data_IF_901530350099
#
_entry.id   IF_901530350099
#
_cell.length_a   1.000
_cell.length_b   1.000
_cell.length_c   1.000
_cell.angle_alpha   90.00
_cell.angle_beta   90.00
_cell.angle_gamma   90.00
#
_symmetry.space_group_name_H-M   'P 1'
#
loop_
_entity.id
_entity.type
_entity.pdbx_description
1 polymer ?
#
# COMPACT_ATOMS: atom_id res chain seq x y z
N UNK A 1 10.52 11.07 -27.17
CA UNK A 1 10.95 10.51 -25.92
C UNK A 1 9.82 11.08 -25.21
N UNK A 2 8.73 9.48 -24.70
CA UNK A 2 7.56 10.13 -24.35
C UNK A 2 7.37 10.59 -22.99
N UNK A 3 6.50 11.71 -22.83
CA UNK A 3 6.62 12.66 -21.51
C UNK A 3 5.71 11.87 -20.28
N UNK A 4 5.44 10.78 -20.50
CA UNK A 4 4.80 9.72 -19.24
C UNK A 4 5.85 9.38 -18.24
N UNK A 5 6.80 9.00 -18.40
CA UNK A 5 8.08 9.06 -17.47
C UNK A 5 8.47 9.73 -16.89
N UNK A 6 8.11 10.79 -16.92
CA UNK A 6 8.83 12.03 -16.28
C UNK A 6 7.56 12.44 -14.80
N UNK A 7 6.23 11.98 -15.24
CA UNK A 7 5.64 12.55 -13.81
C UNK A 7 5.61 11.42 -12.43
N UNK A 8 6.14 9.98 -13.05
CA UNK A 8 6.31 8.97 -12.17
C UNK A 8 7.10 9.50 -11.00
N UNK A 9 8.93 9.80 -12.23
CA UNK A 9 9.73 10.27 -11.24
C UNK A 9 9.50 11.13 -10.19
N UNK A 10 8.77 11.93 -10.73
CA UNK A 10 8.37 13.45 -10.11
C UNK A 10 7.79 13.70 -8.90
N UNK A 11 6.72 12.23 -8.66
CA UNK A 11 6.11 12.18 -7.18
C UNK A 11 6.97 11.42 -6.40
N UNK A 12 8.41 11.07 -6.55
CA UNK A 12 9.11 10.41 -5.29
C UNK A 12 9.95 11.37 -4.79
N UNK A 13 10.20 12.76 -5.47
CA UNK A 13 10.98 13.49 -4.90
C UNK A 13 10.66 14.87 -4.01
N UNK A 14 8.91 14.41 -4.37
CA UNK A 14 8.51 16.09 -3.99
C UNK A 14 7.50 15.78 -2.02
N UNK A 15 8.21 14.84 -1.81
CA UNK A 15 7.64 15.18 -0.15
C UNK A 15 9.09 15.11 0.89
N UNK A 16 9.72 15.14 0.58
CA UNK A 16 11.07 15.51 1.22
C UNK A 16 10.73 16.52 2.71
N UNK A 17 9.83 17.30 2.84
CA UNK A 17 9.37 17.96 4.06
C UNK A 17 7.80 17.96 4.62
N UNK A 18 7.97 16.59 5.24
CA UNK A 18 6.85 16.64 6.55
C UNK A 18 7.42 15.45 7.48
N UNK A 19 8.11 15.40 8.38
CA UNK A 19 8.79 14.31 9.35
C UNK A 19 7.17 13.71 10.23
N UNK A 20 7.12 12.63 10.42
CA UNK A 20 6.43 12.07 11.53
C UNK A 20 5.67 10.77 10.74
N UNK A 21 5.49 10.19 10.13
CA UNK A 21 5.43 8.47 9.79
C UNK A 21 6.50 7.92 9.02
N UNK A 22 7.39 7.72 9.81
CA UNK A 22 8.91 6.70 9.24
C UNK A 22 8.00 5.47 9.49
N UNK A 23 7.13 4.99 8.44
CA UNK A 23 7.13 3.49 7.97
C UNK A 23 7.24 3.86 6.53
N UNK A 24 8.80 2.96 6.37
CA UNK A 24 9.29 3.01 5.01
C UNK A 24 8.41 1.82 4.92
N UNK A 25 6.99 2.12 3.89
CA UNK A 25 6.21 1.35 3.62
C UNK A 25 6.81 0.33 2.55
N UNK A 26 7.82 0.76 1.89
CA UNK A 26 8.81 0.07 1.00
C UNK A 26 10.09 -0.03 0.70
N UNK A 27 10.88 -0.26 1.49
CA UNK A 27 11.82 -0.11 1.77
C UNK A 27 12.40 -1.66 0.80
N UNK A 28 11.86 -2.72 0.64
CA UNK A 28 12.09 -4.02 -0.13
C UNK A 28 10.68 -4.14 -1.57
N UNK A 29 11.22 -3.87 -2.68
CA UNK A 29 10.16 -4.28 -3.94
C UNK A 29 9.29 -5.79 -2.88
N UNK A 30 7.84 -5.01 -3.23
CA UNK A 30 7.06 -6.25 -3.62
C UNK A 30 7.32 -8.08 -3.46
N UNK A 31 8.18 -7.66 -5.06
CA UNK A 31 8.40 -8.87 -5.62
C UNK A 31 9.20 -9.67 -4.64
N UNK A 32 10.04 -8.79 -4.02
CA UNK A 32 11.09 -9.65 -3.18
C UNK A 32 10.53 -10.16 -1.90
N UNK A 33 9.54 -9.35 -1.35
CA UNK A 33 9.00 -10.31 -0.07
C UNK A 33 8.37 -11.50 0.44
N UNK A 34 8.06 -11.93 1.24
CA UNK A 34 7.74 -13.48 1.30
C UNK A 34 5.84 -12.84 1.50
N UNK A 35 5.28 -14.42 1.45
CA UNK A 35 3.93 -14.12 1.79
C UNK A 35 3.50 -13.43 3.30
N UNK A 36 4.05 -13.68 4.14
CA UNK A 36 3.92 -13.74 5.60
C UNK A 36 4.42 -11.92 5.86
N UNK A 37 5.17 -11.17 4.66
CA UNK A 37 6.00 -10.06 5.13
C UNK A 37 4.83 -9.06 4.04
N UNK A 38 3.91 -9.89 3.12
CA UNK A 38 3.00 -9.23 2.32
C UNK A 38 1.91 -9.03 3.59
N UNK A 39 1.28 -10.29 4.15
CA UNK A 39 -0.14 -10.00 5.29
C UNK A 39 0.34 -9.22 5.96
N UNK A 40 1.59 -9.04 6.62
CA UNK A 40 1.81 -7.88 7.58
C UNK A 40 1.89 -6.68 7.21
N UNK A 41 2.90 -6.36 6.21
CA UNK A 41 2.58 -5.22 5.42
C UNK A 41 0.76 -4.85 5.21
N UNK A 42 -0.07 -5.71 4.53
CA UNK A 42 -1.46 -5.28 4.54
C UNK A 42 -1.97 -4.80 5.72
N UNK A 43 -1.68 -5.51 6.60
CA UNK A 43 -2.34 -5.13 7.97
C UNK A 43 -1.83 -3.82 8.69
N UNK A 44 -0.40 -3.58 8.34
CA UNK A 44 -0.27 -2.06 9.07
C UNK A 44 -0.47 -1.01 8.23
N UNK A 45 -1.01 -1.35 6.67
CA UNK A 45 -1.52 -0.63 5.70
C UNK A 45 -2.61 0.14 6.16
N UNK A 46 -3.63 -1.27 6.20
CA UNK A 46 -5.08 -1.16 6.97
C UNK A 46 -5.42 -0.54 8.24
N UNK A 47 -4.74 -0.29 9.36
CA UNK A 47 -4.49 0.24 10.62
C UNK A 47 -4.23 1.44 10.04
N UNK A 48 -3.46 2.13 9.22
CA UNK A 48 -2.69 3.61 8.90
C UNK A 48 -3.68 3.93 8.42
N UNK A 49 -4.55 3.55 7.43
CA UNK A 49 -5.85 3.56 6.80
C UNK A 49 -6.74 4.24 7.32
N UNK A 50 -7.31 3.43 8.36
CA UNK A 50 -7.86 3.61 9.60
C UNK A 50 -8.21 5.16 10.05
N UNK A 51 -7.02 5.26 11.33
CA UNK A 51 -6.37 6.18 12.05
C UNK A 51 -6.51 7.21 10.70
N UNK A 52 -6.10 7.61 9.60
CA UNK A 52 -6.54 8.29 8.47
C UNK A 52 -7.65 8.97 8.54
N UNK A 53 -8.35 7.57 8.11
CA UNK A 53 -9.62 8.31 8.07
C UNK A 53 -10.15 9.04 8.93
N UNK A 54 -9.96 8.34 10.08
CA UNK A 54 -10.82 8.44 11.95
C UNK A 54 -10.21 10.49 12.30
N UNK A 55 -8.68 10.32 11.20
CA UNK A 55 -8.27 11.80 11.63
C UNK A 55 -8.79 12.84 10.52
N UNK A 56 -9.54 12.33 9.55
CA UNK A 56 -10.30 12.57 8.04
C UNK A 56 -11.55 13.67 8.94
N UNK A 57 -12.36 12.35 9.63
CA UNK A 57 -13.75 12.79 10.08
C UNK A 57 -13.62 13.90 11.37
N UNK A 58 -12.44 13.79 12.56
CA UNK A 58 -12.18 14.64 13.57
C UNK A 58 -11.81 16.18 12.97
N UNK A 59 -11.10 16.22 11.41
CA UNK A 59 -10.77 17.26 11.44
C UNK A 59 -12.25 18.21 10.51
N UNK A 60 -13.25 17.07 9.93
CA UNK A 60 -14.45 17.84 9.68
C UNK A 60 -14.79 18.47 10.72
N UNK A 61 -15.46 17.58 11.83
CA UNK A 61 -15.95 17.82 12.75
C UNK A 61 -15.60 19.36 13.72
N UNK A 62 -14.38 19.29 13.39
CA UNK A 62 -13.40 21.14 13.82
C UNK A 62 -13.21 21.76 12.95
N UNK A 63 -14.16 21.95 11.87
CA UNK A 63 -14.01 22.85 10.71
C UNK A 63 -13.19 23.14 10.11
N UNK A 64 -12.08 22.38 10.37
CA UNK A 64 -10.51 22.01 9.36
C UNK A 64 -10.81 21.94 8.18
N UNK A 65 -10.96 22.36 6.80
CA UNK A 65 -11.06 21.81 5.68
C UNK A 65 -9.79 21.59 5.53
N UNK A 66 -8.48 22.26 5.23
CA UNK A 66 -7.56 21.84 4.76
C UNK A 66 -6.61 20.29 5.49
N UNK A 67 -6.90 20.33 6.84
CA UNK A 67 -6.90 19.34 7.50
C UNK A 67 -7.43 17.83 6.68
N UNK A 68 -8.78 17.96 6.61
CA UNK A 68 -9.49 17.16 6.43
C UNK A 68 -8.90 16.39 4.94
N UNK A 69 -8.98 17.82 3.82
CA UNK A 69 -8.34 17.58 2.52
C UNK A 69 -7.02 16.44 2.76
N UNK A 70 -6.00 16.99 3.56
CA UNK A 70 -4.78 16.43 3.72
C UNK A 70 -4.63 14.81 4.02
N UNK A 71 -5.88 14.39 5.38
CA UNK A 71 -5.79 13.61 5.30
C UNK A 71 -6.70 12.30 4.45
N UNK A 72 -7.43 13.17 3.18
CA UNK A 72 -8.32 12.63 2.32
C UNK A 72 -7.19 11.99 1.47
N UNK A 73 -6.06 13.18 1.00
CA UNK A 73 -4.70 12.10 0.10
C UNK A 73 -4.00 11.43 0.46
N UNK A 74 -3.88 11.57 2.09
CA UNK A 74 -2.93 10.59 2.69
C UNK A 74 -4.14 9.30 2.78
N UNK A 75 -5.51 9.07 2.96
CA UNK A 75 -6.24 7.28 2.98
C UNK A 75 -5.94 7.23 1.28
N UNK A 76 -6.05 8.08 0.58
CA UNK A 76 -6.35 7.91 -1.21
C UNK A 76 -5.12 6.81 -1.41
N UNK A 77 -3.83 7.91 -1.24
CA UNK A 77 -2.17 7.26 -0.98
C UNK A 77 -2.50 6.03 -0.73
N UNK A 78 -3.06 5.43 0.77
CA UNK A 78 -2.82 4.43 1.22
C UNK A 78 -3.71 3.30 0.72
N UNK A 79 -4.87 3.46 0.13
CA UNK A 79 -5.74 2.99 -0.60
C UNK A 79 -4.99 2.14 -1.82
N UNK A 80 -4.10 3.14 -2.62
CA UNK A 80 -3.05 2.73 -3.30
C UNK A 80 -2.41 1.50 -3.10
N UNK A 81 -1.35 2.00 -2.30
CA UNK A 81 -0.35 0.76 -1.72
C UNK A 81 -1.32 -0.78 -1.55
N UNK A 82 -2.20 -0.35 -0.35
CA UNK A 82 -2.80 -1.33 -0.19
C UNK A 82 -3.33 -2.87 -1.16
N UNK A 83 -4.27 -1.79 -2.37
CA UNK A 83 -4.38 -2.62 -3.20
C UNK A 83 -3.32 -3.21 -4.05
N UNK A 84 -2.03 -2.49 -4.01
CA UNK A 84 -0.83 -3.25 -5.19
C UNK A 84 -0.25 -4.56 -3.92
N UNK A 85 -0.70 -4.39 -2.74
CA UNK A 85 -0.46 -5.43 -1.79
C UNK A 85 -0.63 -6.67 -2.25
N UNK A 86 -2.69 -6.31 -1.85
CA UNK A 86 -3.59 -7.23 -2.29
C UNK A 86 -3.51 -8.02 -3.64
N UNK A 87 -3.37 -7.21 -4.84
CA UNK A 87 -2.65 -8.44 -5.73
C UNK A 87 -1.72 -9.17 -5.89
N UNK A 88 -0.32 -8.49 -5.21
CA UNK A 88 0.66 -9.28 -5.36
C UNK A 88 0.51 -10.77 -4.33
N UNK A 89 -0.34 -10.29 -3.43
CA UNK A 89 -0.92 -11.53 -2.39
C UNK A 89 -1.70 -12.83 -3.04
N UNK A 90 -2.62 -11.79 -3.82
CA UNK A 90 -3.28 -12.65 -4.65
C UNK A 90 -2.71 -13.98 -5.87
N UNK A 91 -1.33 -12.92 -6.68
CA UNK A 91 -1.30 -13.76 -7.38
C UNK A 91 0.25 -14.45 -6.85
N UNK A 92 0.63 -14.44 -5.40
CA UNK A 92 1.60 -15.77 -5.01
C UNK A 92 0.62 -16.80 -4.80
N UNK A 93 -0.72 -16.50 -4.02
CA UNK A 93 -1.28 -17.66 -3.38
C UNK A 93 -1.59 -18.72 -4.95
N UNK A 94 -1.93 -17.46 -6.03
CA UNK A 94 -2.12 -18.61 -7.01
C UNK A 94 -1.22 -19.16 -7.74
N UNK A 95 -0.11 -18.41 -7.46
CA UNK A 95 0.94 -19.83 -8.00
C UNK A 95 1.22 -20.67 -7.19
N UNK A 96 1.21 -20.91 -5.48
CA UNK A 96 0.93 -21.73 -4.48
C UNK A 96 0.01 -23.11 -4.94
N UNK A 97 -1.60 -22.49 -5.13
CA UNK A 97 -1.82 -23.27 -5.08
C UNK A 97 -1.76 -23.81 -6.75
N UNK A 98 -1.70 -23.62 -7.98
CA UNK A 98 -0.84 -24.34 -9.08
C UNK A 98 0.11 -25.48 -8.80
N UNK A 99 1.02 -25.38 -7.63
CA UNK A 99 2.32 -25.53 -7.56
C UNK A 99 1.68 -27.21 -6.73
N UNK A 100 1.07 -26.84 -5.76
CA UNK A 100 0.27 -27.89 -4.86
C UNK A 100 -0.78 -29.02 -5.67
N UNK A 101 -1.51 -28.18 -6.77
CA UNK A 101 -2.42 -29.19 -7.47
C UNK A 101 -1.30 -29.98 -8.36
N UNK A 102 -0.28 -29.59 -8.99
CA UNK A 102 0.51 -30.10 -9.63
C UNK A 102 1.23 -31.23 -9.28
N UNK A 103 1.86 -30.91 -7.79
CA UNK A 103 2.59 -31.92 -7.01
C UNK A 103 1.29 -33.16 -6.25
N UNK A 104 -0.04 -33.21 -6.36
CA UNK A 104 -0.69 -33.77 -6.13
C UNK A 104 -0.80 -34.90 -6.97
N UNK A 105 -0.89 -33.93 -8.51
CA UNK A 105 -1.16 -34.86 -9.38
C UNK A 105 0.31 -36.10 -10.09
N UNK A 106 1.48 -35.88 -9.46
CA UNK A 106 2.52 -36.86 -9.28
C UNK A 106 2.50 -37.66 -8.40
N UNK A 107 1.61 -37.94 -7.24
CA UNK A 107 1.40 -38.71 -6.67
C UNK A 107 0.25 -39.26 -6.31
N UNK A 108 -1.02 -39.11 -7.19
CA UNK A 108 -1.64 -40.26 -7.33
C UNK A 108 -1.96 -40.74 -9.22
#
# INVERSE_FOLDING_TARGET
>A
MPRLLRHIASFFTRSSETNQLKTPIFDTPLANQTVEELETLQKEILIAYNETIDRKETAKQNYRPAAAKAAHHQARSLRLKLNLVERELHRRLSLIAKVVKKAKSFYL
#
